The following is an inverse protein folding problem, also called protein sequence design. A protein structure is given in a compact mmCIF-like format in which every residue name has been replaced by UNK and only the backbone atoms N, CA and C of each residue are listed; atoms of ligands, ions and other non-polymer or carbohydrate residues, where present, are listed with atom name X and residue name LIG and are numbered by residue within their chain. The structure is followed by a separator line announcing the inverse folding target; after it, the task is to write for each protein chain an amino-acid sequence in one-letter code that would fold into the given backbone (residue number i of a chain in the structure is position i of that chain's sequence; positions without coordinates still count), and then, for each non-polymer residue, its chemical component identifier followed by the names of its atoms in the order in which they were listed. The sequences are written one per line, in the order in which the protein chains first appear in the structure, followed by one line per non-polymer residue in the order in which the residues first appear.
data_IF_949710357014
#
_entry.id   IF_949710357014
#
_cell.length_a   1.000
_cell.length_b   1.000
_cell.length_c   1.000
_cell.angle_alpha   90.00
_cell.angle_beta   90.00
_cell.angle_gamma   90.00
#
_symmetry.space_group_name_H-M   'P 1'
#
loop_
_entity.id
_entity.type
_entity.pdbx_description
1 polymer ?
#
# COMPACT_ATOMS: atom_id res chain seq x y z
N UNK A 1 -16.62 -3.76 15.47
CA UNK A 1 -16.47 -2.48 14.91
C UNK A 1 -16.02 -3.13 13.61
N UNK A 2 -16.45 -1.84 12.64
CA UNK A 2 -16.51 -2.17 11.08
C UNK A 2 -15.29 -1.79 10.13
N UNK A 3 -14.59 -2.68 9.88
CA UNK A 3 -13.21 -2.67 9.59
C UNK A 3 -13.74 -2.07 7.99
N UNK A 4 -13.30 -0.97 7.26
CA UNK A 4 -13.77 -0.75 6.46
C UNK A 4 -12.54 -0.94 5.23
N UNK A 5 -11.53 -2.00 4.45
CA UNK A 5 -10.44 -1.84 3.44
C UNK A 5 -10.44 -0.56 2.65
N UNK A 6 -9.21 0.13 2.51
CA UNK A 6 -8.79 1.30 1.81
C UNK A 6 -8.19 0.52 0.43
N UNK A 7 -7.75 -0.15 0.40
CA UNK A 7 -7.07 -1.07 -0.78
C UNK A 7 -6.20 -2.48 0.14
N UNK A 8 -5.56 -2.57 -1.06
CA UNK A 8 -4.62 -4.13 -0.72
C UNK A 8 -3.10 -3.59 -1.10
N UNK A 9 -2.21 -3.98 -0.91
CA UNK A 9 -0.59 -3.30 -1.32
C UNK A 9 -0.29 -4.94 -1.32
N UNK A 10 -0.53 -5.61 -2.52
CA UNK A 10 0.23 -6.37 -3.26
C UNK A 10 2.07 -6.21 -2.98
N UNK A 11 2.84 -6.96 -2.85
CA UNK A 11 4.24 -6.92 -3.11
C UNK A 11 5.05 -8.02 -3.37
N UNK A 12 6.07 -7.87 -4.28
CA UNK A 12 6.62 -9.26 -5.15
C UNK A 12 7.58 -9.82 -3.73
N UNK A 13 7.58 -10.67 -3.72
CA UNK A 13 8.47 -11.78 -2.64
C UNK A 13 10.32 -10.94 -2.81
N UNK A 14 10.01 -10.84 -4.20
CA UNK A 14 11.56 -10.40 -4.61
C UNK A 14 12.17 -9.03 -3.80
N UNK A 15 11.00 -8.37 -3.25
CA UNK A 15 11.46 -7.45 -2.46
C UNK A 15 11.98 -7.54 -0.77
N UNK A 16 13.52 -7.23 -0.31
CA UNK A 16 13.63 -8.10 0.92
C UNK A 16 12.78 -7.86 2.09
N UNK A 17 12.69 -8.92 3.08
CA UNK A 17 11.78 -8.51 3.99
C UNK A 17 12.11 -7.31 4.97
N UNK A 18 13.12 -7.14 4.84
CA UNK A 18 13.24 -5.39 5.63
C UNK A 18 12.55 -4.49 5.27
N UNK A 19 12.91 -4.12 3.70
CA UNK A 19 12.29 -3.31 3.48
C UNK A 19 10.43 -3.64 3.48
N UNK A 20 10.31 -4.67 3.50
CA UNK A 20 8.37 -4.76 3.73
C UNK A 20 8.19 -4.69 5.56
N UNK A 21 9.36 -5.17 5.92
CA UNK A 21 8.78 -4.52 7.48
C UNK A 21 8.93 -3.18 7.79
N UNK A 22 9.88 -2.54 6.86
CA UNK A 22 10.00 -0.76 6.98
C UNK A 22 8.85 -0.31 6.62
N UNK A 23 8.27 -0.65 5.46
CA UNK A 23 7.29 0.01 5.41
C UNK A 23 6.05 -0.53 6.25
N UNK A 24 5.31 -1.64 6.74
CA UNK A 24 4.59 -1.95 7.39
C UNK A 24 4.88 -1.54 8.79
N UNK A 25 5.93 -0.69 9.61
CA UNK A 25 6.31 -0.04 10.13
C UNK A 25 5.83 1.42 9.92
N UNK A 26 6.39 1.70 8.57
CA UNK A 26 5.29 3.71 8.31
C UNK A 26 4.50 3.50 7.91
N UNK A 27 3.47 2.59 7.56
CA UNK A 27 2.49 2.49 7.71
C UNK A 27 1.74 2.29 8.87
N UNK A 28 1.87 1.59 9.77
CA UNK A 28 1.76 1.77 11.28
C UNK A 28 1.75 3.20 11.84
N UNK A 29 3.03 3.78 11.59
CA UNK A 29 3.23 5.29 12.71
C UNK A 29 2.18 6.00 11.66
N UNK A 30 1.82 5.84 10.34
CA UNK A 30 0.88 6.63 10.13
C UNK A 30 -0.79 6.12 10.26
N UNK A 31 -0.70 5.74 11.31
CA UNK A 31 -2.38 5.26 11.93
C UNK A 31 -3.11 4.93 10.68
N UNK A 32 -2.30 3.81 9.88
CA UNK A 32 -2.49 3.21 9.05
C UNK A 32 -2.16 1.44 9.43
N UNK A 33 -3.77 0.80 9.72
CA UNK A 33 -3.47 -0.84 10.37
C UNK A 33 -3.32 -1.26 8.90
N UNK A 34 -2.35 -2.61 9.21
CA UNK A 34 -1.69 -3.26 7.99
C UNK A 34 -2.27 -4.67 8.60
N UNK A 35 -3.17 -5.53 7.99
CA UNK A 35 -3.18 -7.00 7.71
C UNK A 35 -2.15 -7.48 6.86
N UNK A 36 -0.91 -8.22 7.59
CA UNK A 36 0.26 -8.80 6.61
C UNK A 36 -1.30 -10.22 6.12
N UNK A 37 -0.90 -10.91 5.08
CA UNK A 37 -1.47 -12.07 4.63
C UNK A 37 -0.17 -12.39 3.19
N UNK A 38 0.45 -12.94 4.19
CA UNK A 38 1.39 -14.16 3.15
C UNK A 38 0.61 -15.00 2.45
N UNK A 39 0.33 -14.67 1.02
CA UNK A 39 -0.84 -15.21 -0.07
C UNK A 39 0.06 -15.45 -0.88
N UNK A 40 0.15 -17.18 -1.54
CA UNK A 40 0.69 -17.55 -2.95
C UNK A 40 -0.05 -17.54 -3.74
N UNK A 41 -0.32 -16.68 -4.44
CA UNK A 41 -1.30 -16.72 -5.93
C UNK A 41 -0.20 -17.17 -6.90
N UNK A 42 -0.33 -18.38 -7.28
CA UNK A 42 -0.05 -19.09 -8.58
C UNK A 42 1.43 -18.53 -9.01
N UNK A 43 2.53 -19.64 -8.22
CA UNK A 43 4.23 -19.27 -9.32
C UNK A 43 4.72 -18.26 -8.70
N UNK A 44 4.26 -17.05 -8.38
CA UNK A 44 5.61 -16.09 -8.08
C UNK A 44 4.82 -16.44 -5.90
N UNK A 45 5.98 -16.33 -5.20
CA UNK A 45 5.76 -15.90 -3.89
C UNK A 45 5.40 -14.41 -3.96
N UNK A 46 4.23 -13.90 -3.95
CA UNK A 46 3.85 -12.19 -3.83
C UNK A 46 3.43 -12.22 -2.42
N UNK A 47 4.27 -11.44 -1.59
CA UNK A 47 3.83 -10.67 -0.11
C UNK A 47 2.78 -10.21 -0.43
N UNK A 48 1.41 -10.00 -0.25
CA UNK A 48 0.32 -9.80 0.03
C UNK A 48 0.12 -8.47 1.13
N UNK A 49 0.12 -7.61 1.21
CA UNK A 49 -0.35 -6.74 2.86
C UNK A 49 -1.62 -6.15 2.15
N UNK A 50 -2.69 -6.60 3.15
CA UNK A 50 -3.73 -5.47 3.09
C UNK A 50 -4.34 -4.92 4.11
N UNK A 51 -3.71 -3.57 3.51
CA UNK A 51 -3.75 -2.65 4.07
C UNK A 51 -5.17 -2.05 4.72
N UNK A 52 -5.66 -2.28 5.74
CA UNK A 52 -7.08 -2.11 6.57
C UNK A 52 -6.91 -1.08 6.72
N UNK A 53 -7.62 0.20 6.72
CA UNK A 53 -7.83 1.18 7.73
C UNK A 53 -9.24 0.77 8.69
N UNK A 54 -8.57 0.86 10.04
CA UNK A 54 -9.65 0.58 10.79
C UNK A 54 -10.42 2.13 11.36
N UNK A 55 -11.98 1.34 10.66
CA UNK A 55 -12.86 2.67 10.40
C UNK A 55 -13.67 2.28 11.07
N UNK A 56 -13.36 3.02 12.34
CA UNK A 56 -14.29 3.37 13.60
C UNK A 56 -14.90 4.39 12.79
N UNK A 57 -16.59 4.61 12.23
CA UNK A 57 -17.41 5.54 12.08
C UNK A 57 -16.63 7.16 11.87
N UNK A 58 -15.29 6.58 10.49
CA UNK A 58 -14.87 8.01 10.15
C UNK A 58 -15.69 8.61 8.90
N UNK A 59 -15.88 9.76 9.19
CA UNK A 59 -16.23 10.78 8.54
C UNK A 59 -15.29 10.54 7.19
N UNK A 60 -16.33 10.99 5.78
CA UNK A 60 -15.84 10.78 4.63
C UNK A 60 -14.53 11.61 4.26
N UNK A 61 -14.06 12.38 5.21
CA UNK A 61 -13.39 13.36 4.92
C UNK A 61 -11.87 12.54 5.77
N UNK A 62 -11.75 12.09 6.93
CA UNK A 62 -10.81 11.02 7.32
C UNK A 62 -10.40 10.22 6.26
N UNK A 63 -10.93 9.31 5.62
CA UNK A 63 -10.79 8.72 4.48
C UNK A 63 -9.61 9.20 3.37
N UNK A 64 -10.26 10.92 2.68
CA UNK A 64 -8.91 10.76 1.58
C UNK A 64 -7.72 11.81 2.67
N UNK A 65 -7.56 11.86 4.06
CA UNK A 65 -6.36 12.49 4.16
C UNK A 65 -5.99 10.98 4.77
N UNK A 66 -6.21 10.00 4.81
CA UNK A 66 -5.58 8.69 5.37
C UNK A 66 -5.49 8.21 3.59
N UNK A 67 -5.96 8.53 2.93
CA UNK A 67 -5.26 8.14 1.27
C UNK A 67 -3.78 9.09 1.18
N UNK A 68 -4.03 10.07 1.26
CA UNK A 68 -3.21 11.39 1.40
C UNK A 68 -1.55 10.56 2.04
N UNK A 69 -1.90 10.47 3.43
CA UNK A 69 -0.81 9.86 4.45
C UNK A 69 -0.39 8.47 3.55
N UNK A 70 -1.43 7.49 2.84
CA UNK A 70 -0.76 6.37 2.37
C UNK A 70 -0.26 6.54 1.36
N UNK A 71 -0.57 7.16 0.38
CA UNK A 71 0.05 7.83 -0.71
C UNK A 71 1.41 8.24 -0.70
N UNK A 72 1.73 9.13 0.24
CA UNK A 72 3.23 9.74 0.81
C UNK A 72 3.92 8.69 1.32
N UNK A 73 3.48 7.66 2.25
CA UNK A 73 4.46 6.36 2.95
C UNK A 73 4.62 5.47 1.27
N UNK A 74 3.91 5.20 0.34
CA UNK A 74 4.14 4.96 -0.48
C UNK A 74 5.33 5.36 -1.54
N UNK A 75 4.87 6.64 -1.71
CA UNK A 75 5.74 7.26 -2.43
C UNK A 75 7.75 7.26 -2.32
N UNK A 76 7.53 7.68 -0.49
CA UNK A 76 8.88 7.32 0.06
C UNK A 76 9.55 6.26 0.01
N UNK A 77 8.77 4.95 0.45
CA UNK A 77 9.39 3.51 0.59
C UNK A 77 9.53 3.46 -1.16
N UNK A 78 9.27 3.53 -2.15
CA UNK A 78 9.34 3.82 -3.12
C UNK A 78 10.58 4.11 -4.04
N UNK A 79 10.25 6.00 -3.19
CA UNK A 79 12.28 6.34 -3.42
C UNK A 79 13.35 5.87 -2.54
N UNK A 80 13.25 5.62 -1.70
CA UNK A 80 14.17 4.38 -0.73
C UNK A 80 14.83 3.31 -1.75
N UNK A 81 13.58 2.38 -1.83
CA UNK A 81 13.92 1.25 -2.90
C UNK A 81 14.70 2.00 -4.22
N UNK A 82 14.62 2.94 -4.73
CA UNK A 82 15.21 3.20 -6.07
C UNK A 82 16.38 3.75 -5.42
N UNK A 83 17.21 4.07 -4.36
CA UNK A 83 18.07 4.65 -3.90
C UNK A 83 18.61 3.33 -3.87
N UNK A 84 18.55 2.66 -3.17
CA UNK A 84 19.48 1.11 -2.85
C UNK A 84 19.53 -0.11 -4.29
N UNK A 85 19.23 1.11 -5.53
CA UNK A 85 18.81 0.17 -6.62
C UNK A 85 17.70 -1.18 -6.48
N UNK A 86 17.26 -1.16 -5.98
CA UNK A 86 15.84 -1.91 -5.86
C UNK A 86 14.77 -1.52 -6.50
N UNK A 87 14.35 -2.26 -7.36
CA UNK A 87 12.93 -1.97 -8.14
C UNK A 87 11.68 -2.24 -7.26
N UNK A 88 10.88 -1.28 -6.86
CA UNK A 88 9.40 -1.28 -6.33
C UNK A 88 8.62 -2.01 -6.88
N UNK A 89 8.68 -3.87 -7.06
CA UNK A 89 8.26 -4.57 -7.51
C UNK A 89 6.72 -4.60 -6.65
N UNK A 90 5.75 -3.96 -6.86
CA UNK A 90 4.23 -4.04 -6.32
C UNK A 90 3.23 -3.48 -7.06
N UNK A 91 1.93 -3.78 -6.20
CA UNK A 91 0.60 -3.01 -6.82
C UNK A 91 -0.19 -2.58 -5.92
N UNK A 92 -0.96 -1.68 -6.04
CA UNK A 92 -2.16 -1.41 -5.27
C UNK A 92 -3.55 -2.05 -6.08
N UNK A 93 -4.54 -2.56 -5.17
CA UNK A 93 -5.05 -3.29 -5.47
C UNK A 93 -6.57 -2.95 -4.93
N UNK A 94 -8.02 -3.01 -5.22
CA UNK A 94 -9.23 -2.45 -5.08
C UNK A 94 -10.09 -2.94 -5.74
N UNK A 95 -11.14 -3.69 -4.95
CA UNK A 95 -12.23 -4.43 -5.65
C UNK A 95 -13.03 -3.64 -6.72
N UNK A 96 -12.82 -2.66 -6.79
CA UNK A 96 -13.43 -1.65 -8.07
C UNK A 96 -12.52 -0.70 -8.77
N UNK A 97 -11.56 -1.09 -8.75
CA UNK A 97 -10.48 -0.01 -9.42
C UNK A 97 -9.46 -0.87 -10.33
N UNK A 98 -9.22 -0.75 -11.15
CA UNK A 98 -7.72 -1.28 -11.73
C UNK A 98 -6.52 -1.11 -11.26
N UNK A 99 -6.08 -2.28 -10.74
CA UNK A 99 -4.69 -2.29 -9.95
C UNK A 99 -3.29 -1.66 -10.72
N UNK A 100 -3.23 -0.55 -9.36
CA UNK A 100 -1.61 0.33 -10.00
C UNK A 100 -0.70 -0.55 -9.66
N UNK A 101 0.30 -0.59 -10.38
CA UNK A 101 1.62 -1.19 -10.77
C UNK A 101 2.42 0.15 -10.18
N UNK A 102 3.13 -0.07 -8.92
CA UNK A 102 4.27 0.59 -8.25
C UNK A 102 5.23 0.62 -8.74
N UNK A 103 5.75 0.05 -9.85
CA UNK A 103 6.82 0.29 -10.31
C UNK A 103 7.06 0.94 -11.59
N UNK A 104 5.90 1.50 -12.09
CA UNK A 104 5.39 1.58 -13.18
C UNK A 104 5.01 3.40 -13.05
N UNK A 105 4.26 3.03 -11.68
CA UNK A 105 3.09 5.11 -12.24
C UNK A 105 4.07 5.58 -11.10
N UNK A 106 3.18 6.83 -11.80
CA UNK A 106 4.32 8.28 -10.86
C UNK A 106 3.88 8.57 -10.25
N UNK A 107 4.29 9.64 -9.01
CA UNK A 107 3.84 9.81 -7.99
C UNK A 107 2.42 10.98 -7.90
N UNK A 108 1.41 11.06 -8.96
CA UNK A 108 0.61 11.73 -9.32
C UNK A 108 -0.37 10.65 -9.51
N UNK A 109 0.11 9.65 -10.21
CA UNK A 109 -0.69 8.40 -10.19
C UNK A 109 -1.50 7.69 -8.90
N UNK A 110 -0.08 7.18 -8.00
CA UNK A 110 -0.65 6.80 -7.12
C UNK A 110 -1.48 8.10 -5.92
N UNK A 111 -0.84 9.18 -6.08
CA UNK A 111 -1.94 10.26 -5.49
C UNK A 111 -3.47 10.44 -5.46
N UNK A 112 -3.82 10.05 -7.06
CA UNK A 112 -4.81 10.23 -7.80
C UNK A 112 -5.42 9.11 -7.32
N UNK A 113 -4.72 7.82 -7.85
CA UNK A 113 -5.48 6.59 -7.16
C UNK A 113 -6.12 6.26 -5.96
N UNK A 114 -5.02 6.76 -4.70
CA UNK A 114 -5.60 6.54 -3.80
C UNK A 114 -6.61 7.26 -3.01
N UNK A 115 -7.08 9.06 -3.64
CA UNK A 115 -7.72 9.79 -3.85
C UNK A 115 -8.88 9.87 -4.63
N UNK A 116 -9.16 9.03 -5.40
CA UNK A 116 -10.66 8.48 -5.94
C UNK A 116 -11.37 7.74 -4.75
N UNK A 117 -12.92 7.94 -5.01
CA UNK A 117 -13.61 7.65 -4.13
C UNK A 117 -14.36 6.25 -4.68
#
# INVERSE_FOLDING_TARGET
MSEVPICSIAISSEIPADEIEYLETSLQMNGITVQKSTTRVVGADDVVFIATVLGGVVAAIDLIERGIKLAQVIKNWRKELRSKGIEPKGRLEHPKRPPLDLSKATDEEIEEWLSRK
#
